data_IF_374018624847
#
_entry.id   IF_374018624847
#
_cell.length_a   1.000
_cell.length_b   1.000
_cell.length_c   1.000
_cell.angle_alpha   90.00
_cell.angle_beta   90.00
_cell.angle_gamma   90.00
#
_symmetry.space_group_name_H-M   'P 1'
#
loop_
_entity.id
_entity.type
_entity.pdbx_description
1 polymer ?
#
# COMPACT_ATOMS: atom_id res chain seq x y z
N UNK A 1 -27.49 3.39 -7.62
CA UNK A 1 -27.01 1.92 -7.43
C UNK A 1 -27.11 0.80 -8.63
N UNK A 2 -26.07 0.86 -8.88
CA UNK A 2 -25.61 0.41 -10.30
C UNK A 2 -24.45 -0.19 -10.25
N UNK A 3 -24.32 -1.23 -9.38
CA UNK A 3 -23.15 -2.06 -9.74
C UNK A 3 -22.83 -2.68 -11.00
N UNK A 4 -21.38 -2.11 -11.42
CA UNK A 4 -21.67 -2.65 -12.98
C UNK A 4 -21.12 -4.25 -12.24
N UNK A 5 -22.17 -5.07 -12.74
CA UNK A 5 -22.33 -6.25 -12.40
C UNK A 5 -20.90 -7.12 -12.91
N UNK A 6 -19.63 -6.75 -12.20
CA UNK A 6 -18.85 -7.20 -12.36
C UNK A 6 -18.98 -9.02 -12.14
N UNK A 7 -18.96 -9.44 -13.68
CA UNK A 7 -19.00 -11.07 -13.87
C UNK A 7 -18.53 -11.93 -12.67
N UNK A 8 -19.90 -12.33 -12.11
CA UNK A 8 -19.66 -12.92 -10.85
C UNK A 8 -18.31 -13.97 -10.94
N UNK A 9 -17.84 -14.94 -11.89
CA UNK A 9 -16.85 -15.58 -12.15
C UNK A 9 -15.18 -14.72 -12.11
N UNK A 10 -15.17 -13.47 -12.74
CA UNK A 10 -14.05 -12.53 -12.36
C UNK A 10 -14.33 -12.32 -11.43
N UNK A 11 -15.27 -11.51 -10.31
CA UNK A 11 -15.05 -11.24 -9.27
C UNK A 11 -14.52 -12.54 -7.69
N UNK A 12 -15.33 -13.87 -8.39
CA UNK A 12 -14.40 -14.88 -7.65
C UNK A 12 -12.54 -15.15 -7.99
N UNK A 13 -12.49 -14.92 -9.37
CA UNK A 13 -11.12 -14.74 -9.67
C UNK A 13 -10.13 -13.95 -8.94
N UNK A 14 -10.82 -12.70 -9.21
CA UNK A 14 -9.95 -11.37 -8.31
C UNK A 14 -10.07 -11.65 -6.76
N UNK A 15 -10.86 -12.53 -6.02
CA UNK A 15 -10.86 -12.90 -4.76
C UNK A 15 -9.92 -13.82 -4.43
N UNK A 16 -9.57 -14.29 -5.30
CA UNK A 16 -8.90 -15.83 -4.89
C UNK A 16 -6.88 -15.15 -5.11
N UNK A 17 -7.16 -14.27 -6.57
CA UNK A 17 -5.33 -13.35 -6.55
C UNK A 17 -5.48 -12.96 -5.50
N UNK A 18 -6.34 -12.34 -4.83
CA UNK A 18 -6.23 -11.13 -3.91
C UNK A 18 -5.72 -11.67 -2.34
N UNK A 19 -6.29 -13.09 -2.56
CA UNK A 19 -5.89 -14.06 -1.52
C UNK A 19 -4.41 -14.67 -1.42
N UNK A 20 -3.96 -14.60 -2.72
CA UNK A 20 -2.46 -15.42 -3.09
C UNK A 20 -1.86 -14.09 -2.85
N UNK A 21 -2.32 -13.29 -3.29
CA UNK A 21 -0.98 -11.71 -3.39
C UNK A 21 -1.16 -11.62 -1.64
N UNK A 22 -1.50 -11.91 -0.92
CA UNK A 22 -2.04 -11.58 0.52
C UNK A 22 -1.19 -12.72 1.68
N UNK A 23 -1.33 -13.75 0.91
CA UNK A 23 -0.55 -15.11 1.72
C UNK A 23 1.06 -15.29 0.65
N UNK A 24 1.78 -14.45 -0.34
CA UNK A 24 2.84 -14.79 -1.04
C UNK A 24 3.85 -15.00 -0.25
N UNK A 25 4.15 -13.65 0.67
CA UNK A 25 5.15 -13.34 1.54
C UNK A 25 5.06 -14.63 2.65
N UNK A 26 4.40 -15.32 3.06
CA UNK A 26 4.39 -16.22 4.09
C UNK A 26 4.72 -17.50 3.40
N UNK A 27 3.83 -17.97 2.35
CA UNK A 27 4.13 -18.78 1.70
C UNK A 27 5.82 -19.10 0.73
N UNK A 28 6.04 -18.13 0.59
CA UNK A 28 7.80 -17.65 0.12
C UNK A 28 8.04 -17.94 1.27
N UNK A 29 8.28 -17.47 2.13
CA UNK A 29 9.11 -17.37 3.59
C UNK A 29 9.02 -19.31 3.64
N UNK A 30 7.75 -19.54 3.95
CA UNK A 30 7.69 -21.24 4.38
C UNK A 30 8.56 -22.09 2.95
N UNK A 31 8.35 -21.94 2.12
CA UNK A 31 8.98 -22.79 0.98
C UNK A 31 10.67 -22.34 0.81
N UNK A 32 10.86 -21.20 0.76
CA UNK A 32 12.36 -20.76 0.69
C UNK A 32 12.99 -21.39 2.01
N UNK A 33 12.19 -21.26 2.96
CA UNK A 33 12.86 -21.32 4.36
C UNK A 33 12.93 -23.28 4.39
N UNK A 34 12.08 -23.98 4.10
CA UNK A 34 12.28 -25.54 4.24
C UNK A 34 13.47 -26.19 3.09
N UNK A 35 13.09 -25.06 1.80
CA UNK A 35 13.86 -25.76 1.02
C UNK A 35 15.30 -25.34 1.35
N UNK A 36 15.73 -24.47 1.66
CA UNK A 36 17.09 -24.23 2.08
C UNK A 36 17.31 -24.77 3.25
N UNK A 37 16.74 -25.21 4.45
CA UNK A 37 16.86 -25.91 5.63
C UNK A 37 17.19 -27.91 5.52
N UNK A 38 16.31 -28.27 4.24
CA UNK A 38 17.16 -29.17 3.55
C UNK A 38 18.20 -29.17 2.87
N UNK A 39 18.37 -28.27 2.09
CA UNK A 39 20.14 -27.93 1.49
C UNK A 39 20.92 -27.80 2.54
N UNK A 40 20.90 -27.53 3.34
CA UNK A 40 21.84 -27.06 4.39
C UNK A 40 21.79 -28.31 5.01
N UNK A 41 20.98 -29.31 5.31
CA UNK A 41 20.52 -30.25 6.61
C UNK A 41 21.77 -31.61 5.41
N UNK A 42 22.16 -31.70 4.63
CA UNK A 42 23.46 -32.63 3.43
C UNK A 42 24.42 -31.99 4.14
N UNK A 43 24.79 -30.76 4.52
CA UNK A 43 26.11 -30.44 4.76
C UNK A 43 26.47 -30.33 6.36
N UNK A 44 25.11 -30.31 7.22
CA UNK A 44 25.03 -30.27 8.61
C UNK A 44 24.70 -32.20 9.21
N UNK A 45 24.35 -32.66 8.36
CA UNK A 45 23.83 -34.68 9.05
C UNK A 45 24.89 -35.35 9.58
N UNK A 46 26.05 -34.95 9.16
CA UNK A 46 27.39 -35.56 9.75
C UNK A 46 27.91 -35.31 11.40
N UNK A 47 26.84 -34.40 11.91
CA UNK A 47 27.50 -33.44 13.30
C UNK A 47 26.61 -34.24 14.21
N UNK A 48 25.21 -35.63 13.30
CA UNK A 48 24.46 -36.28 14.03
C UNK A 48 24.83 -37.60 14.05
N UNK A 49 26.26 -38.07 14.76
CA UNK A 49 26.69 -39.59 14.66
C UNK A 49 26.18 -40.17 15.89
N UNK A 50 26.34 -41.10 16.26
CA UNK A 50 26.52 -42.24 17.44
C UNK A 50 27.82 -42.38 18.13
N UNK A 51 28.83 -41.91 17.00
CA UNK A 51 30.51 -41.98 17.68
C UNK A 51 30.77 -40.96 17.97
N UNK A 52 30.04 -39.37 18.87
CA UNK A 52 30.80 -38.80 18.82
C UNK A 52 31.87 -38.91 20.38
N UNK A 53 33.18 -38.98 19.92
CA UNK A 53 34.52 -39.05 20.31
C UNK A 53 34.99 -37.53 20.75
N UNK A 54 34.95 -36.74 19.59
CA UNK A 54 35.54 -35.14 19.89
C UNK A 54 34.98 -34.42 18.95
N UNK A 55 34.72 -33.27 19.40
CA UNK A 55 33.89 -32.01 18.97
C UNK A 55 32.84 -31.84 19.38
N UNK A 56 31.79 -30.69 18.46
CA UNK A 56 30.31 -30.53 18.66
C UNK A 56 29.66 -31.15 17.98
N UNK A 57 29.40 -32.53 18.86
CA UNK A 57 28.75 -33.54 18.00
C UNK A 57 27.00 -33.71 18.83
N UNK A 58 26.06 -34.47 18.40
CA UNK A 58 24.86 -34.23 18.86
C UNK A 58 24.72 -36.03 19.18
N UNK A 59 24.09 -36.35 19.97
CA UNK A 59 23.72 -37.69 20.08
C UNK A 59 22.70 -38.28 19.51
N UNK A 60 22.48 -39.24 18.74
CA UNK A 60 21.91 -39.55 17.55
C UNK A 60 19.83 -39.86 17.99
N UNK A 61 19.55 -39.59 19.42
CA UNK A 61 18.57 -39.83 19.88
C UNK A 61 18.28 -38.76 21.01
N UNK A 62 17.72 -37.97 21.30
CA UNK A 62 17.52 -36.71 22.53
C UNK A 62 15.63 -37.20 22.87
N UNK A 63 15.76 -37.47 24.16
CA UNK A 63 14.22 -37.83 24.66
C UNK A 63 13.46 -38.71 23.71
N UNK A 64 13.85 -39.43 22.59
CA UNK A 64 13.00 -40.79 22.18
C UNK A 64 12.35 -40.08 21.12
N UNK A 65 13.12 -38.96 20.39
CA UNK A 65 12.89 -38.24 19.33
C UNK A 65 14.25 -38.42 18.50
N UNK A 66 14.00 -38.87 17.34
CA UNK A 66 15.27 -38.75 16.25
C UNK A 66 15.75 -37.02 16.13
N UNK A 67 16.88 -36.88 16.37
CA UNK A 67 17.76 -36.04 16.17
C UNK A 67 17.58 -35.23 15.38
N UNK A 68 17.44 -36.06 13.82
CA UNK A 68 17.30 -35.51 12.75
C UNK A 68 15.98 -34.21 12.77
N UNK A 69 15.31 -34.30 13.43
CA UNK A 69 14.12 -33.79 13.14
C UNK A 69 14.51 -32.45 13.91
N UNK A 70 15.17 -32.78 15.36
CA UNK A 70 15.39 -31.64 15.96
C UNK A 70 16.61 -30.54 15.22
N UNK A 71 17.26 -31.02 14.66
CA UNK A 71 18.08 -30.43 13.78
C UNK A 71 17.45 -29.63 12.45
N UNK A 72 16.96 -30.72 11.96
CA UNK A 72 15.72 -29.80 10.98
C UNK A 72 15.39 -28.57 11.33
N UNK A 73 14.66 -28.68 12.37
CA UNK A 73 13.43 -27.75 13.41
C UNK A 73 14.33 -26.25 13.36
N UNK A 74 15.90 -26.80 14.03
CA UNK A 74 16.59 -25.51 14.62
C UNK A 74 17.35 -25.19 13.44
N UNK A 75 17.98 -25.77 12.59
CA UNK A 75 18.10 -24.73 10.98
C UNK A 75 17.22 -23.69 10.75
N UNK A 76 15.78 -24.15 10.42
CA UNK A 76 14.76 -23.78 9.90
C UNK A 76 14.52 -22.28 10.92
N UNK A 77 14.54 -22.80 12.11
CA UNK A 77 14.14 -21.42 12.95
C UNK A 77 15.27 -20.67 13.34
N UNK A 78 16.73 -20.96 12.95
CA UNK A 78 17.82 -20.19 12.75
C UNK A 78 17.71 -19.45 11.58
N UNK A 79 17.46 -19.95 10.44
CA UNK A 79 16.99 -19.31 9.21
C UNK A 79 15.87 -17.72 9.45
N UNK A 80 14.93 -18.28 10.28
CA UNK A 80 13.93 -17.01 10.72
C UNK A 80 14.72 -16.01 11.23
N UNK A 81 15.29 -16.59 12.72
CA UNK A 81 15.74 -15.20 13.33
C UNK A 81 16.81 -14.76 12.37
N UNK A 82 17.61 -15.23 11.43
CA UNK A 82 18.35 -14.44 10.72
C UNK A 82 18.27 -13.68 10.06
N UNK A 83 16.50 -14.24 9.22
CA UNK A 83 15.78 -12.88 8.63
C UNK A 83 15.09 -11.54 9.53
N UNK A 84 14.89 -12.01 10.66
CA UNK A 84 13.96 -11.48 11.72
C UNK A 84 15.52 -9.97 12.31
N UNK A 85 16.33 -10.73 12.31
CA UNK A 85 17.74 -9.89 12.43
C UNK A 85 18.05 -9.07 11.58
N UNK A 86 17.62 -8.93 10.20
CA UNK A 86 18.42 -8.55 8.59
C UNK A 86 16.90 -7.43 9.09
N UNK A 87 15.89 -8.08 9.31
CA UNK A 87 14.70 -7.26 9.29
C UNK A 87 14.61 -5.90 10.47
N UNK A 88 15.35 -6.37 11.36
CA UNK A 88 15.34 -5.46 12.84
C UNK A 88 16.48 -4.53 12.58
N UNK A 89 17.58 -5.12 12.09
CA UNK A 89 18.35 -4.15 11.60
C UNK A 89 18.05 -3.04 10.55
N UNK A 90 17.58 -3.38 9.46
CA UNK A 90 16.81 -2.79 8.98
C UNK A 90 16.04 -1.29 8.95
N UNK A 91 15.37 -1.74 9.92
CA UNK A 91 14.19 -1.05 10.52
C UNK A 91 14.73 0.34 11.51
N UNK A 92 15.34 -0.83 12.84
CA UNK A 92 15.91 0.18 13.90
C UNK A 92 17.31 0.80 13.61
N UNK A 93 18.10 0.10 13.05
CA UNK A 93 19.79 0.61 12.62
C UNK A 93 20.04 1.27 11.57
N UNK A 94 19.41 1.10 10.46
CA UNK A 94 19.10 2.08 9.14
C UNK A 94 18.24 2.90 8.80
N UNK A 95 17.63 2.60 9.58
CA UNK A 95 15.99 3.18 9.09
C UNK A 95 15.41 3.37 7.65
N UNK A 96 15.58 2.23 6.42
CA UNK A 96 15.70 2.57 5.24
C UNK A 96 13.99 2.46 5.02
N UNK A 97 13.32 2.11 5.71
CA UNK A 97 12.34 2.12 5.33
C UNK A 97 11.63 3.68 5.68
N UNK A 98 11.73 4.34 6.58
CA UNK A 98 11.60 5.56 6.69
C UNK A 98 12.22 6.65 5.65
N UNK A 99 13.58 6.68 5.10
CA UNK A 99 13.96 6.87 3.93
C UNK A 99 12.62 6.99 2.23
N UNK A 100 12.82 5.14 2.45
CA UNK A 100 11.70 4.98 1.03
C UNK A 100 10.89 5.58 1.43
N UNK A 101 9.78 5.58 2.54
CA UNK A 101 8.55 6.39 3.03
C UNK A 101 8.61 7.82 2.22
N UNK A 102 9.80 8.70 2.98
CA UNK A 102 10.03 10.37 2.27
C UNK A 102 9.64 10.40 0.66
N UNK A 103 11.05 9.52 0.06
CA UNK A 103 10.72 9.25 -1.23
C UNK A 103 9.82 9.07 -1.78
N UNK A 104 8.96 8.45 -1.40
CA UNK A 104 7.19 7.65 -1.88
C UNK A 104 6.13 9.45 -1.68
N UNK A 105 6.50 10.11 -0.43
CA UNK A 105 5.50 10.85 -0.04
C UNK A 105 6.82 12.35 -1.30
N UNK A 106 7.58 12.47 -1.74
CA UNK A 106 8.05 13.52 -2.46
C UNK A 106 8.03 13.16 -3.98
N UNK A 107 7.78 11.50 -4.21
CA UNK A 107 7.24 11.67 -5.65
C UNK A 107 5.80 11.19 -5.40
N UNK A 108 4.64 11.76 -4.78
CA UNK A 108 3.59 11.53 -4.78
C UNK A 108 3.33 13.34 -4.89
N UNK A 109 2.64 13.55 -6.10
CA UNK A 109 2.42 14.80 -6.92
C UNK A 109 0.93 15.10 -5.92
N UNK A 110 0.28 14.14 -5.24
CA UNK A 110 -0.69 14.53 -4.60
C UNK A 110 -0.40 15.06 -3.14
N UNK A 111 0.91 14.79 -2.37
CA UNK A 111 0.88 15.43 -1.81
C UNK A 111 2.08 16.59 -1.88
N UNK A 112 2.57 17.23 -2.82
CA UNK A 112 3.43 18.38 -2.64
C UNK A 112 2.73 19.12 -3.86
N UNK A 113 2.18 19.40 -4.89
CA UNK A 113 2.04 20.04 -5.73
C UNK A 113 0.62 19.61 -6.71
N UNK A 114 -0.34 18.57 -6.66
CA UNK A 114 -1.56 18.54 -7.52
C UNK A 114 -2.82 18.04 -6.04
N UNK A 115 -3.14 18.14 -6.26
CA UNK A 115 -4.84 18.38 -4.80
C UNK A 115 -5.67 17.55 -5.56
N UNK A 116 -5.54 16.21 -4.36
CA UNK A 116 -6.88 15.27 -4.45
C UNK A 116 -8.13 15.74 -4.65
N UNK A 117 -9.33 15.16 -5.36
CA UNK A 117 -10.30 15.79 -5.82
C UNK A 117 -10.96 15.87 -4.08
N UNK A 118 -11.12 14.64 -3.47
CA UNK A 118 -11.82 14.66 -1.99
C UNK A 118 -11.60 15.46 -1.16
N UNK A 119 -10.08 15.74 -1.00
CA UNK A 119 -9.55 16.91 -0.67
C UNK A 119 -9.62 18.20 -0.79
N UNK A 120 -9.41 18.58 -2.02
CA UNK A 120 -10.51 19.69 -2.90
C UNK A 120 -11.57 20.05 -2.01
N UNK A 121 -12.40 19.52 -2.50
CA UNK A 121 -13.83 19.25 -1.89
C UNK A 121 -13.94 19.85 -0.50
N UNK A 122 -13.47 18.78 0.07
CA UNK A 122 -13.32 19.67 1.81
C UNK A 122 -12.69 20.85 1.90
N UNK A 123 -11.59 21.08 1.54
CA UNK A 123 -10.95 22.50 1.75
C UNK A 123 -11.80 23.83 1.00
N UNK A 124 -12.51 23.56 -0.17
CA UNK A 124 -13.01 24.81 -0.93
C UNK A 124 -14.42 24.68 -0.24
N UNK A 125 -15.10 23.51 0.58
CA UNK A 125 -16.10 23.51 1.34
C UNK A 125 -15.68 24.49 3.12
N UNK A 126 -14.87 24.69 3.44
CA UNK A 126 -14.00 24.53 4.32
C UNK A 126 -14.07 26.45 3.98
N UNK A 127 -12.89 26.26 2.98
CA UNK A 127 -12.94 28.05 2.59
C UNK A 127 -14.25 29.04 2.75
N UNK A 128 -15.16 28.76 1.58
CA UNK A 128 -16.46 29.14 2.10
C UNK A 128 -17.25 29.08 3.33
N UNK A 129 -17.06 28.34 4.10
CA UNK A 129 -17.61 28.44 4.93
C UNK A 129 -17.30 29.38 6.15
N UNK A 130 -15.92 29.55 6.14
CA UNK A 130 -14.96 30.22 6.76
C UNK A 130 -15.50 31.67 5.99
N UNK A 131 -15.21 32.06 4.96
CA UNK A 131 -15.65 33.63 4.49
C UNK A 131 -17.15 34.07 4.82
N UNK A 132 -18.16 32.88 4.76
CA UNK A 132 -19.54 33.09 5.06
C UNK A 132 -19.57 33.94 6.31
N UNK A 133 -18.75 32.72 7.84
CA UNK A 133 -19.01 33.48 8.94
C UNK A 133 -17.89 34.58 9.27
N UNK A 134 -17.49 35.25 8.59
CA UNK A 134 -16.25 36.18 9.19
C UNK A 134 -16.51 37.34 7.60
N UNK A 135 -17.14 38.00 7.10
CA UNK A 135 -17.58 38.54 6.25
C UNK A 135 -17.17 40.01 6.54
N UNK A 136 -16.74 40.38 7.83
CA UNK A 136 -16.18 41.67 7.99
C UNK A 136 -14.52 41.61 7.68
N UNK A 137 -14.06 40.43 7.74
CA UNK A 137 -12.06 40.59 7.78
C UNK A 137 -11.96 40.15 6.28
N UNK A 138 -11.76 41.44 5.80
CA UNK A 138 -11.25 41.74 4.40
C UNK A 138 -10.14 40.93 4.29
N UNK A 139 -9.04 40.42 5.43
CA UNK A 139 -7.99 39.67 5.34
C UNK A 139 -7.93 38.44 5.13
N UNK A 140 -8.84 37.67 6.28
CA UNK A 140 -9.47 36.39 5.89
C UNK A 140 -9.97 36.27 4.91
N UNK A 141 -11.27 36.49 3.71
CA UNK A 141 -11.69 36.92 2.92
C UNK A 141 -11.08 36.74 1.89
N UNK A 142 -9.34 37.33 1.34
CA UNK A 142 -8.75 37.45 0.76
C UNK A 142 -7.96 36.52 0.54
N UNK A 143 -7.89 35.57 1.58
CA UNK A 143 -6.96 34.25 1.91
C UNK A 143 -7.64 33.10 1.50
N UNK A 144 -9.17 33.57 1.98
CA UNK A 144 -10.18 31.95 1.35
C UNK A 144 -10.38 32.07 -0.07
N UNK A 145 -10.38 33.36 -0.72
CA UNK A 145 -10.87 33.71 -2.07
C UNK A 145 -9.49 32.79 -2.62
N UNK A 146 -7.95 33.09 -2.19
CA UNK A 146 -7.03 32.88 -2.97
C UNK A 146 -6.93 31.19 -2.66
N UNK A 147 -7.55 30.54 -1.56
CA UNK A 147 -7.56 29.23 -1.65
C UNK A 147 -8.46 28.45 -2.66
N UNK A 148 -9.52 28.89 -3.07
CA UNK A 148 -10.84 28.89 -3.69
C UNK A 148 -9.89 28.54 -5.13
N UNK A 149 -9.29 29.35 -5.14
CA UNK A 149 -8.59 29.81 -6.96
C UNK A 149 -7.70 28.80 -7.04
N UNK A 150 -7.01 28.12 -5.82
CA UNK A 150 -6.33 27.08 -5.87
C UNK A 150 -6.74 25.80 -6.25
N UNK A 151 -7.91 25.61 -5.79
CA UNK A 151 -9.33 24.63 -5.71
C UNK A 151 -9.52 24.25 -7.86
N UNK A 152 -9.59 25.82 -7.59
CA UNK A 152 -10.31 25.80 -9.55
C UNK A 152 -9.08 25.38 -10.10
N UNK A 153 -8.11 25.93 -10.44
CA UNK A 153 -7.00 25.87 -10.55
C UNK A 153 -6.42 23.77 -10.63
N UNK A 154 -6.87 23.65 -9.45
CA UNK A 154 -6.44 21.76 -9.96
C UNK A 154 -7.75 21.00 -10.31
N UNK A 155 -8.65 21.42 -10.45
CA UNK A 155 -9.95 21.22 -10.83
C UNK A 155 -9.65 20.73 -12.65
N UNK A 156 -8.57 21.31 -13.26
CA UNK A 156 -8.12 20.88 -14.57
C UNK A 156 -7.69 20.15 -14.47
N UNK A 157 -7.36 18.58 -13.53
CA UNK A 157 -6.94 17.95 -13.98
C UNK A 157 -7.31 16.50 -14.36
N UNK A 158 -6.64 15.46 -14.84
CA UNK A 158 -7.03 14.36 -15.50
C UNK A 158 -7.68 13.45 -13.91
N UNK A 159 -7.31 13.51 -12.66
CA UNK A 159 -8.07 13.00 -11.61
C UNK A 159 -9.61 13.98 -11.25
N UNK A 160 -9.49 14.87 -11.25
CA UNK A 160 -11.01 15.54 -11.25
C UNK A 160 -11.83 15.02 -12.39
N UNK A 161 -11.34 15.10 -13.68
CA UNK A 161 -11.81 14.03 -14.70
C UNK A 161 -12.53 12.95 -14.46
N UNK A 162 -11.48 12.12 -14.48
CA UNK A 162 -11.76 10.67 -13.78
C UNK A 162 -13.32 10.82 -12.48
N UNK A 163 -12.96 11.52 -11.27
CA UNK A 163 -13.59 11.71 -10.35
C UNK A 163 -15.68 12.35 -10.74
N UNK A 164 -15.19 13.37 -11.37
CA UNK A 164 -16.52 13.99 -11.85
C UNK A 164 -17.18 12.82 -12.90
N UNK A 165 -16.71 11.93 -13.79
CA UNK A 165 -16.89 10.97 -14.73
C UNK A 165 -17.47 9.58 -13.67
N UNK A 166 -16.46 9.39 -12.80
CA UNK A 166 -17.32 8.93 -11.45
C UNK A 166 -19.02 8.82 -11.11
N UNK A 167 -18.84 10.40 -10.59
CA UNK A 167 -20.34 10.49 -9.69
C UNK A 167 -20.97 10.74 -10.58
N UNK A 168 -21.00 11.39 -12.08
CA UNK A 168 -22.15 11.11 -12.72
C UNK A 168 -22.44 9.80 -13.03
N UNK A 169 -21.74 8.46 -13.34
CA UNK A 169 -21.90 7.38 -13.48
C UNK A 169 -22.90 6.26 -12.10
N UNK A 170 -22.47 6.89 -11.08
CA UNK A 170 -22.88 6.25 -9.91
C UNK A 170 -24.27 7.17 -9.37
N UNK A 171 -24.02 8.44 -9.21
CA UNK A 171 -25.00 9.34 -8.18
C UNK A 171 -25.80 9.96 -9.23
N UNK A 172 -25.69 10.67 -9.64
CA UNK A 172 -26.19 11.49 -10.84
C UNK A 172 -25.27 12.80 -11.61
N UNK A 173 -25.58 13.36 -13.02
CA UNK A 173 -25.39 14.31 -13.21
C UNK A 173 -24.39 15.52 -12.09
N UNK A 174 -23.14 15.31 -12.26
CA UNK A 174 -22.51 16.29 -11.09
C UNK A 174 -22.97 17.42 -11.34
N UNK A 175 -23.14 18.53 -10.29
CA UNK A 175 -23.14 19.98 -10.38
C UNK A 175 -22.24 20.60 -10.84
N UNK A 176 -22.12 21.88 -11.00
CA UNK A 176 -21.47 22.67 -11.35
C UNK A 176 -21.38 23.18 -9.80
N UNK A 177 -20.00 23.31 -9.18
CA UNK A 177 -19.54 23.47 -7.83
C UNK A 177 -19.56 25.32 -7.74
N UNK A 178 -20.14 25.71 -6.40
CA UNK A 178 -20.00 27.59 -6.39
C UNK A 178 -18.39 27.86 -6.81
N UNK A 179 -17.57 26.98 -6.78
CA UNK A 179 -16.47 27.85 -7.32
C UNK A 179 -15.35 27.32 -8.43
N UNK A 180 -16.09 26.89 -9.19
CA UNK A 180 -15.71 26.22 -10.20
C UNK A 180 -16.86 27.17 -11.30
N UNK A 181 -16.57 26.88 -12.69
CA UNK A 181 -16.89 27.27 -14.17
C UNK A 181 -17.62 26.22 -14.56
N UNK A 182 -18.65 26.40 -15.42
CA UNK A 182 -19.57 25.23 -16.09
C UNK A 182 -18.36 25.01 -17.27
N UNK A 183 -17.49 25.62 -17.71
CA UNK A 183 -16.60 25.32 -18.81
C UNK A 183 -15.54 24.22 -18.19
N UNK A 184 -15.13 24.47 -17.25
CA UNK A 184 -13.95 23.40 -16.18
C UNK A 184 -15.18 22.38 -16.09
N UNK A 185 -16.12 21.88 -15.47
CA UNK A 185 -17.50 21.26 -15.25
C UNK A 185 -17.55 19.80 -16.92
N UNK A 186 -17.62 20.77 -17.99
CA UNK A 186 -17.68 20.46 -18.88
C UNK A 186 -16.90 20.19 -19.44
N UNK A 187 -15.64 20.44 -19.79
CA UNK A 187 -14.35 20.03 -19.98
C UNK A 187 -13.92 18.20 -19.19
N UNK A 188 -14.10 18.31 -17.90
CA UNK A 188 -13.63 17.36 -16.91
C UNK A 188 -14.94 16.57 -17.36
N UNK A 189 -16.01 16.20 -18.21
CA UNK A 189 -17.46 15.30 -18.29
C UNK A 189 -16.79 14.93 -19.85
N UNK A 190 -15.98 15.73 -20.90
CA UNK A 190 -15.94 15.26 -22.24
C UNK A 190 -14.15 14.93 -22.47
N UNK A 191 -13.45 14.61 -21.43
CA UNK A 191 -12.32 14.45 -21.42
C UNK A 191 -12.28 12.87 -21.73
N UNK A 192 -11.47 11.99 -22.43
CA UNK A 192 -11.54 10.72 -22.64
C UNK A 192 -9.99 10.54 -21.81
N UNK A 193 -10.44 9.58 -20.93
CA UNK A 193 -9.36 8.85 -20.14
C UNK A 193 -9.07 8.05 -20.94
N UNK A 194 -7.56 7.20 -21.27
CA UNK A 194 -7.24 6.17 -21.93
C UNK A 194 -7.70 4.98 -21.15
N UNK A 195 -7.42 5.08 -20.30
CA UNK A 195 -7.84 3.57 -19.30
C UNK A 195 -9.00 3.01 -19.62
N UNK A 196 -10.29 3.33 -20.19
CA UNK A 196 -11.41 3.24 -20.05
C UNK A 196 -12.16 2.24 -21.11
N UNK A 197 -11.37 1.99 -22.15
CA UNK A 197 -11.46 1.37 -23.37
C UNK A 197 -11.13 -0.05 -23.57
#
# INVERSE_FOLDING_TARGET
>A
MTSSSINPVKKWVMRQYWRMQQSQSIISLGLLGSTLTLLLWDYVSWRFTDKCNEGFCFSNSVLGIPATYIGLLGIFAGLILIVLCVGYLYDRVFSLWTAQRSVDFERNPFWTYALSPMFMMNMAMTAENLKRSSPDDEELQAQMDWILGYCKENADSEIWARTVQHWDKHISETPTFWFLDEEIMSKARSQKIEDED
#
